data_IF_870176150239
#
_entry.id   IF_870176150239
#
_cell.length_a   1.000
_cell.length_b   1.000
_cell.length_c   1.000
_cell.angle_alpha   90.00
_cell.angle_beta   90.00
_cell.angle_gamma   90.00
#
_symmetry.space_group_name_H-M   'P 1'
#
loop_
_entity.id
_entity.type
_entity.pdbx_description
1 polymer ?
#
# COMPACT_ATOMS: atom_id res chain seq x y z
N UNK A 1 53.67 -14.76 -48.43
CA UNK A 1 53.97 -14.46 -46.66
C UNK A 1 52.17 -14.83 -45.70
N UNK A 2 52.02 -15.60 -45.63
CA UNK A 2 51.09 -15.94 -44.36
C UNK A 2 51.63 -15.64 -43.30
N UNK A 3 50.11 -14.07 -42.80
CA UNK A 3 50.85 -13.67 -41.58
C UNK A 3 50.00 -14.48 -40.37
N UNK A 4 50.88 -15.88 -39.43
CA UNK A 4 50.40 -16.29 -38.64
C UNK A 4 50.09 -15.39 -37.39
N UNK A 5 48.59 -15.34 -37.58
CA UNK A 5 47.77 -14.52 -36.38
C UNK A 5 48.09 -15.63 -35.21
N UNK A 6 48.93 -15.61 -34.00
CA UNK A 6 48.64 -16.05 -32.51
C UNK A 6 47.52 -16.37 -32.19
N UNK A 7 46.95 -17.65 -32.02
CA UNK A 7 45.71 -17.20 -31.49
C UNK A 7 45.41 -17.12 -29.89
N UNK A 8 46.72 -16.61 -29.63
CA UNK A 8 47.01 -16.43 -28.05
C UNK A 8 46.90 -15.12 -27.06
N UNK A 9 46.72 -14.21 -27.99
CA UNK A 9 46.79 -12.99 -27.63
C UNK A 9 45.39 -12.21 -26.99
N UNK A 10 44.34 -12.87 -27.14
CA UNK A 10 42.54 -12.73 -26.80
C UNK A 10 42.04 -13.41 -25.33
N UNK A 11 43.31 -13.32 -24.12
CA UNK A 11 42.95 -13.66 -23.04
C UNK A 11 42.88 -12.16 -21.90
N UNK A 12 42.13 -11.41 -22.79
CA UNK A 12 42.20 -10.28 -21.45
C UNK A 12 41.38 -10.64 -20.54
N UNK A 13 42.12 -9.95 -19.36
CA UNK A 13 41.87 -10.64 -18.15
C UNK A 13 40.11 -10.08 -17.94
N UNK A 14 39.40 -10.87 -18.01
CA UNK A 14 37.91 -11.00 -17.36
C UNK A 14 37.78 -11.00 -15.86
N UNK A 15 38.66 -9.69 -15.47
CA UNK A 15 38.41 -9.84 -13.71
C UNK A 15 36.91 -9.43 -13.39
N UNK A 16 36.15 -10.81 -13.30
CA UNK A 16 34.97 -10.68 -12.61
C UNK A 16 34.67 -8.94 -11.65
N UNK A 17 33.87 -8.61 -11.92
CA UNK A 17 33.81 -7.74 -11.00
C UNK A 17 33.35 -8.65 -9.80
N UNK A 18 33.35 -8.22 -8.71
CA UNK A 18 32.76 -8.80 -7.29
C UNK A 18 32.14 -8.65 -6.90
N UNK A 19 30.76 -8.19 -7.38
CA UNK A 19 29.43 -7.94 -7.10
C UNK A 19 29.21 -8.62 -6.37
N UNK A 20 29.04 -9.99 -5.96
CA UNK A 20 29.01 -11.42 -4.89
C UNK A 20 29.38 -10.81 -3.55
N UNK A 21 30.60 -10.23 -3.58
CA UNK A 21 31.23 -9.82 -2.40
C UNK A 21 30.67 -8.61 -2.05
N UNK A 22 29.81 -7.84 -2.52
CA UNK A 22 29.91 -6.15 -1.96
C UNK A 22 29.25 -6.61 -0.48
N UNK A 23 29.23 -5.35 0.59
CA UNK A 23 28.46 -5.62 1.74
C UNK A 23 26.70 -5.27 2.12
N UNK A 24 26.60 -6.07 2.61
CA UNK A 24 25.13 -6.04 2.80
C UNK A 24 24.11 -4.68 2.64
N UNK A 25 24.69 -4.00 3.60
CA UNK A 25 24.35 -2.75 3.45
C UNK A 25 23.94 -1.91 2.28
N UNK A 26 24.86 -1.78 0.94
CA UNK A 26 24.77 -1.31 0.23
C UNK A 26 23.92 -2.54 -0.70
N UNK A 27 23.99 -4.03 -0.79
CA UNK A 27 22.71 -4.67 -2.01
C UNK A 27 21.23 -4.50 -1.17
N UNK A 28 21.25 -4.21 0.27
CA UNK A 28 20.18 -3.59 0.90
C UNK A 28 19.50 -2.75 0.40
N UNK A 29 20.36 -1.40 -0.05
CA UNK A 29 20.37 -0.12 -0.53
C UNK A 29 19.21 -0.19 -1.98
N UNK A 30 20.78 -1.20 -2.71
CA UNK A 30 20.24 -1.73 -4.68
C UNK A 30 18.83 -2.23 -4.41
N UNK A 31 18.54 -3.21 -3.68
CA UNK A 31 17.20 -3.29 -3.27
C UNK A 31 15.75 -2.88 -3.33
N UNK A 32 16.56 -1.75 -2.17
CA UNK A 32 15.39 -0.96 -2.11
C UNK A 32 14.46 0.21 -2.76
N UNK A 33 15.18 0.34 -4.33
CA UNK A 33 15.27 0.99 -5.36
C UNK A 33 14.19 -0.36 -6.20
N UNK A 34 14.40 -1.22 -6.14
CA UNK A 34 13.86 -2.75 -7.24
C UNK A 34 12.44 -2.99 -6.52
N UNK A 35 11.32 -2.91 -7.68
CA UNK A 35 10.37 -3.48 -7.04
C UNK A 35 10.25 -5.19 -6.59
N UNK A 36 9.09 -5.80 -6.72
CA UNK A 36 9.02 -6.96 -5.83
C UNK A 36 9.44 -8.26 -6.69
N UNK A 37 9.04 -8.06 -8.36
CA UNK A 37 9.02 -8.86 -9.42
C UNK A 37 10.94 -9.02 -9.40
N UNK A 38 11.74 -7.04 -9.51
CA UNK A 38 13.09 -7.51 -9.88
C UNK A 38 13.93 -7.70 -8.40
N UNK A 39 13.31 -7.35 -7.04
CA UNK A 39 14.11 -8.19 -6.53
C UNK A 39 14.02 -10.00 -6.12
N UNK A 40 13.03 -10.16 -6.45
CA UNK A 40 13.27 -11.74 -6.38
C UNK A 40 13.95 -12.19 -8.14
N UNK A 41 14.30 -11.83 -9.20
CA UNK A 41 15.05 -11.98 -10.09
C UNK A 41 16.54 -11.85 -9.91
N UNK A 42 16.66 -10.44 -8.88
CA UNK A 42 18.38 -10.13 -8.73
C UNK A 42 18.60 -11.66 -7.48
N UNK A 43 17.75 -11.61 -6.47
CA UNK A 43 17.97 -12.71 -5.95
C UNK A 43 18.39 -14.16 -6.00
N UNK A 44 18.14 -14.32 -7.40
CA UNK A 44 18.58 -15.55 -8.33
C UNK A 44 20.21 -15.63 -8.35
N UNK A 45 20.68 -14.28 -8.88
CA UNK A 45 21.92 -14.33 -9.26
C UNK A 45 23.18 -15.28 -8.65
N UNK A 46 23.15 -15.19 -7.08
CA UNK A 46 24.13 -15.64 -6.43
C UNK A 46 23.48 -16.34 -4.95
N UNK A 47 24.24 -16.55 -4.19
CA UNK A 47 23.74 -17.02 -2.74
C UNK A 47 23.85 -15.92 -2.12
N UNK A 48 24.50 -14.69 -2.53
CA UNK A 48 24.82 -13.56 -1.23
C UNK A 48 23.78 -12.81 -1.25
N UNK A 49 23.23 -12.52 -2.66
CA UNK A 49 21.70 -11.77 -3.17
C UNK A 49 20.78 -12.22 -2.51
N UNK A 50 20.37 -13.97 -2.67
CA UNK A 50 19.55 -14.53 -2.05
C UNK A 50 19.52 -14.68 -0.86
N UNK A 51 20.75 -14.23 0.15
CA UNK A 51 20.21 -13.89 1.81
C UNK A 51 20.22 -12.75 1.56
N UNK A 52 20.49 -11.78 0.97
CA UNK A 52 20.30 -10.29 0.95
C UNK A 52 18.24 -10.26 0.88
N UNK A 53 18.10 -10.72 -0.39
CA UNK A 53 16.47 -10.47 -0.74
C UNK A 53 15.64 -10.97 0.45
N UNK A 54 16.03 -11.33 1.76
CA UNK A 54 15.33 -12.28 3.14
C UNK A 54 15.69 -10.87 4.09
N UNK A 55 16.62 -10.00 4.18
CA UNK A 55 16.73 -8.67 5.16
C UNK A 55 15.99 -7.86 5.30
N UNK A 56 15.18 -7.28 6.29
CA UNK A 56 14.45 -6.70 6.89
C UNK A 56 14.31 -5.31 5.94
N UNK A 57 15.69 -4.49 6.28
CA UNK A 57 15.34 -3.50 5.23
C UNK A 57 14.77 -3.48 3.81
N UNK A 58 14.99 -4.80 3.16
CA UNK A 58 14.18 -5.10 1.81
C UNK A 58 13.25 -4.50 1.82
N UNK A 59 12.45 -5.72 2.77
CA UNK A 59 10.67 -5.63 3.13
C UNK A 59 10.49 -4.39 4.04
N UNK A 60 11.13 -3.55 4.54
CA UNK A 60 10.34 -2.61 5.21
C UNK A 60 9.17 -1.48 4.53
N UNK A 61 9.28 -1.62 3.08
CA UNK A 61 8.48 -1.32 2.42
C UNK A 61 7.91 -2.29 1.69
N UNK A 62 6.69 -2.72 1.45
CA UNK A 62 5.54 -3.44 0.64
C UNK A 62 4.54 -2.53 -0.10
N UNK A 63 4.69 -2.72 -1.76
CA UNK A 63 3.82 -2.07 -2.73
C UNK A 63 2.79 -3.13 -3.63
N UNK A 64 1.96 -2.98 -3.35
CA UNK A 64 0.99 -4.26 -3.83
C UNK A 64 0.35 -3.68 -4.92
N UNK A 65 1.21 -4.00 -6.51
CA UNK A 65 0.58 -3.55 -7.94
C UNK A 65 -0.73 -4.69 -8.61
N UNK A 66 -0.94 -4.62 -9.74
CA UNK A 66 -2.03 -5.49 -10.59
C UNK A 66 -1.60 -7.38 -10.47
N UNK A 67 0.02 -6.91 -10.92
CA UNK A 67 0.46 -7.99 -11.10
C UNK A 67 1.47 -8.70 -9.86
N UNK A 68 1.78 -8.20 -8.54
CA UNK A 68 2.22 -8.60 -7.79
C UNK A 68 1.89 -9.74 -7.19
N UNK A 69 2.70 -10.73 -6.94
CA UNK A 69 2.10 -11.81 -6.37
C UNK A 69 1.12 -12.93 -7.29
N UNK A 70 1.01 -12.40 -8.66
CA UNK A 70 0.06 -13.38 -9.38
C UNK A 70 0.53 -14.06 -10.02
N UNK A 71 -0.22 -15.12 -10.79
CA UNK A 71 -0.26 -15.78 -11.71
C UNK A 71 -1.22 -15.68 -12.77
N UNK A 72 -1.05 -16.35 -14.25
CA UNK A 72 -1.79 -16.12 -15.51
C UNK A 72 -2.76 -17.44 -15.41
N UNK A 73 -4.29 -17.08 -15.67
CA UNK A 73 -5.00 -18.35 -15.10
C UNK A 73 -5.76 -17.86 -16.45
N UNK A 74 -6.23 -18.91 -17.03
CA UNK A 74 -7.04 -18.85 -18.70
C UNK A 74 -8.70 -19.08 -18.43
N UNK A 75 -9.20 -18.07 -18.43
CA UNK A 75 -10.71 -17.73 -18.06
C UNK A 75 -11.74 -18.22 -19.54
N UNK A 76 -12.84 -18.99 -19.40
CA UNK A 76 -13.36 -19.06 -21.10
C UNK A 76 -14.10 -18.11 -21.26
N UNK A 77 -14.71 -16.99 -20.73
CA UNK A 77 -15.15 -16.20 -21.10
C UNK A 77 -14.53 -14.58 -20.86
N UNK A 78 -13.51 -14.67 -20.46
CA UNK A 78 -12.65 -13.18 -20.33
C UNK A 78 -11.16 -13.34 -20.51
N UNK A 79 -10.66 -14.76 -21.24
CA UNK A 79 -9.22 -14.92 -21.46
C UNK A 79 -8.45 -15.07 -20.49
N UNK A 80 -6.97 -14.15 -20.97
CA UNK A 80 -5.92 -14.31 -19.72
C UNK A 80 -6.35 -13.19 -18.58
N UNK A 81 -6.07 -13.76 -17.70
CA UNK A 81 -6.20 -13.23 -16.63
C UNK A 81 -5.19 -13.02 -15.61
N UNK A 82 -4.21 -11.96 -14.60
CA UNK A 82 -3.66 -12.64 -13.91
C UNK A 82 -4.54 -12.50 -12.46
N UNK A 83 -4.33 -13.27 -11.64
CA UNK A 83 -5.02 -13.89 -10.76
C UNK A 83 -4.37 -13.62 -9.19
N UNK A 84 -4.58 -13.33 -8.13
CA UNK A 84 -3.31 -13.65 -7.07
C UNK A 84 -3.33 -14.88 -6.80
N UNK A 85 -1.83 -15.44 -6.64
CA UNK A 85 -1.46 -16.77 -6.44
C UNK A 85 -1.63 -16.65 -4.72
N UNK A 86 -2.69 -17.58 -3.70
CA UNK A 86 -2.29 -17.58 -2.79
C UNK A 86 -1.19 -18.92 -2.05
N UNK A 87 -0.35 -18.97 -3.01
CA UNK A 87 0.72 -20.04 -2.81
C UNK A 87 1.66 -19.15 -2.54
N UNK A 88 1.79 -18.54 -3.53
CA UNK A 88 3.11 -17.68 -3.63
C UNK A 88 2.55 -16.63 -2.42
N UNK A 89 1.70 -15.98 -2.11
CA UNK A 89 1.46 -14.76 -1.10
C UNK A 89 1.50 -14.98 0.23
N UNK A 90 1.00 -16.61 0.65
CA UNK A 90 1.28 -17.38 1.74
C UNK A 90 2.55 -17.44 1.96
N UNK A 91 3.63 -18.05 1.33
CA UNK A 91 5.18 -17.87 1.22
C UNK A 91 5.83 -16.52 1.23
N UNK A 92 5.25 -15.49 0.75
CA UNK A 92 5.89 -14.02 1.17
C UNK A 92 5.38 -13.61 2.09
N UNK A 93 3.82 -13.71 2.97
CA UNK A 93 3.72 -13.40 4.01
C UNK A 93 4.27 -14.14 5.09
N UNK A 94 4.50 -15.58 5.41
CA UNK A 94 5.25 -16.45 6.32
C UNK A 94 7.27 -15.72 6.07
N UNK A 95 7.21 -15.74 5.02
CA UNK A 95 8.94 -15.60 5.01
C UNK A 95 9.24 -14.06 5.63
N UNK A 96 8.47 -13.00 4.91
CA UNK A 96 9.35 -11.63 4.90
C UNK A 96 8.11 -10.63 5.62
N UNK A 97 7.13 -11.17 5.96
CA UNK A 97 5.71 -10.46 6.32
C UNK A 97 5.73 -10.01 7.83
N UNK A 98 7.00 -10.60 8.57
CA UNK A 98 7.15 -10.26 9.90
C UNK A 98 7.89 -8.46 9.87
N UNK A 99 8.83 -8.46 8.41
CA UNK A 99 9.70 -7.11 8.22
C UNK A 99 8.56 -5.85 7.59
N UNK A 100 7.06 -6.00 7.29
CA UNK A 100 6.54 -5.08 6.70
C UNK A 100 6.30 -3.71 7.69
N UNK A 101 6.89 -2.84 7.39
CA UNK A 101 6.33 -1.41 8.22
C UNK A 101 5.67 -0.37 7.53
N UNK A 102 5.48 -0.75 5.92
CA UNK A 102 4.72 0.47 5.01
C UNK A 102 3.97 -0.78 4.52
N UNK A 103 2.75 -0.78 3.88
CA UNK A 103 1.77 -1.61 3.14
C UNK A 103 1.58 -0.43 2.23
N UNK A 104 1.68 -0.59 0.82
CA UNK A 104 0.94 0.65 -0.04
C UNK A 104 0.59 -0.44 -1.18
N UNK A 105 -1.03 0.09 -1.19
CA UNK A 105 -2.27 -0.85 -1.95
C UNK A 105 -2.28 -0.11 -2.94
N UNK A 106 -1.55 0.35 -4.46
CA UNK A 106 -2.10 1.32 -5.56
C UNK A 106 -2.82 0.80 -6.30
N UNK A 107 -3.71 2.07 -7.40
CA UNK A 107 -4.67 1.82 -7.62
C UNK A 107 -4.69 0.32 -8.02
N UNK A 108 -5.06 -0.80 -8.10
CA UNK A 108 -5.25 -1.48 -8.87
C UNK A 108 -6.69 -2.17 -9.27
N UNK A 109 -7.10 -2.53 -10.77
CA UNK A 109 -8.11 -2.52 -11.32
C UNK A 109 -9.13 -4.18 -10.87
N UNK A 110 -8.05 -4.91 -11.01
CA UNK A 110 -8.44 -6.27 -10.29
C UNK A 110 -8.87 -6.29 -8.61
N UNK A 111 -10.07 -5.99 -8.13
CA UNK A 111 -10.58 -5.97 -6.80
C UNK A 111 -10.33 -7.33 -6.40
N UNK A 112 -10.49 -8.22 -6.84
CA UNK A 112 -10.63 -9.59 -6.38
C UNK A 112 -9.16 -10.00 -5.79
N UNK A 113 -8.11 -9.51 -6.43
CA UNK A 113 -6.71 -9.88 -6.23
C UNK A 113 -6.77 -8.91 -4.89
N UNK A 114 -6.94 -7.72 -4.84
CA UNK A 114 -6.81 -6.75 -3.34
C UNK A 114 -7.64 -7.18 -2.86
N UNK A 115 -8.55 -7.54 -2.73
CA UNK A 115 -9.21 -7.95 -1.58
C UNK A 115 -9.20 -9.24 -1.07
N UNK A 116 -8.64 -10.22 -1.76
CA UNK A 116 -8.02 -11.47 -1.34
C UNK A 116 -6.79 -11.53 -0.82
N UNK A 117 -6.14 -10.32 -1.16
CA UNK A 117 -4.48 -10.36 -0.44
C UNK A 117 -4.71 -9.36 1.44
N UNK A 118 -5.82 -8.73 0.97
CA UNK A 118 -6.26 -8.18 2.27
C UNK A 118 -6.68 -8.63 3.63
N UNK A 119 -7.30 -10.07 3.14
CA UNK A 119 -8.46 -10.86 3.26
C UNK A 119 -6.59 -12.06 4.25
N UNK A 120 -5.82 -12.26 3.24
CA UNK A 120 -5.06 -13.16 3.60
C UNK A 120 -4.38 -12.24 4.89
N UNK A 121 -3.99 -11.29 4.46
CA UNK A 121 -2.52 -10.69 5.73
C UNK A 121 -3.54 -10.14 6.89
N UNK A 122 -5.04 -10.19 6.87
CA UNK A 122 -5.36 -10.08 8.06
C UNK A 122 -5.89 -11.04 8.94
N UNK A 123 -6.01 -12.48 7.72
CA UNK A 123 -6.24 -13.86 8.88
C UNK A 123 -4.68 -14.03 9.50
N UNK A 124 -4.07 -13.57 8.76
CA UNK A 124 -2.34 -13.78 8.68
C UNK A 124 -1.76 -13.12 10.47
N UNK A 125 -2.38 -11.58 10.29
CA UNK A 125 -2.68 -11.07 11.77
C UNK A 125 -2.97 -11.66 13.01
N UNK A 126 -4.29 -12.11 12.41
CA UNK A 126 -5.49 -12.73 13.71
C UNK A 126 -5.16 -13.93 14.23
N UNK A 127 -4.46 -14.79 13.52
CA UNK A 127 -4.10 -16.18 13.45
C UNK A 127 -2.95 -16.55 14.29
N UNK A 128 -1.82 -15.63 14.42
CA UNK A 128 -0.59 -16.11 14.75
C UNK A 128 -0.74 -15.59 16.65
N UNK A 129 -0.64 -16.90 17.45
CA UNK A 129 -0.90 -16.75 18.57
C UNK A 129 0.31 -16.21 19.84
N UNK A 130 1.01 -16.27 19.46
CA UNK A 130 2.42 -16.14 20.36
C UNK A 130 3.50 -16.31 19.71
N UNK A 131 4.07 -14.96 18.78
CA UNK A 131 5.33 -15.18 18.77
C UNK A 131 5.59 -13.03 18.52
N UNK A 132 6.63 -12.78 18.88
CA UNK A 132 7.01 -11.18 18.54
C UNK A 132 6.98 -10.46 16.98
N UNK A 133 7.65 -11.99 16.27
CA UNK A 133 7.69 -11.87 14.79
C UNK A 133 6.14 -11.90 13.95
N UNK A 134 5.55 -11.67 14.16
CA UNK A 134 3.78 -11.63 13.56
C UNK A 134 3.98 -11.16 12.53
N UNK A 135 3.22 -11.17 11.30
CA UNK A 135 3.01 -10.44 10.21
C UNK A 135 2.50 -8.92 10.55
N UNK A 136 2.21 -8.22 10.32
CA UNK A 136 1.58 -6.79 10.89
C UNK A 136 1.69 -6.09 11.64
N UNK A 137 2.56 -6.93 12.99
CA UNK A 137 2.69 -6.33 14.04
C UNK A 137 3.50 -4.87 14.19
N UNK A 138 4.77 -4.96 12.82
CA UNK A 138 5.61 -3.48 12.71
C UNK A 138 5.00 -2.91 11.69
N UNK A 139 3.89 -3.00 11.02
CA UNK A 139 3.18 -1.70 10.44
C UNK A 139 2.72 -1.04 10.86
N UNK A 140 3.28 0.33 10.30
CA UNK A 140 3.26 1.56 10.82
C UNK A 140 2.79 2.89 10.01
N UNK A 141 2.49 2.05 8.68
CA UNK A 141 1.89 3.01 7.65
C UNK A 141 1.20 1.89 6.33
N UNK A 142 0.07 2.26 6.33
CA UNK A 142 -1.16 1.83 5.34
C UNK A 142 -1.38 2.98 4.31
N UNK A 143 -1.31 3.02 3.69
CA UNK A 143 -2.14 3.44 1.97
C UNK A 143 -2.71 2.67 1.45
N UNK A 144 -4.13 3.04 0.97
CA UNK A 144 -4.95 2.25 -0.23
C UNK A 144 -5.65 3.42 -1.09
N UNK A 145 -5.54 3.40 -1.84
CA UNK A 145 -6.11 4.06 -2.81
C UNK A 145 -6.76 3.50 -4.21
N UNK A 146 -8.27 3.64 -3.64
CA UNK A 146 -9.10 3.07 -4.91
C UNK A 146 -9.10 3.95 -6.83
N UNK A 147 -9.26 2.53 -7.97
CA UNK A 147 -9.33 3.47 -8.80
C UNK A 147 -11.06 3.95 -9.00
N UNK A 148 -11.07 4.46 -8.79
CA UNK A 148 -12.58 5.38 -9.10
C UNK A 148 -12.72 6.14 -10.23
N UNK A 149 -12.27 5.85 -11.51
CA UNK A 149 -12.46 5.95 -12.88
C UNK A 149 -12.10 5.25 -13.74
N UNK A 150 -13.48 3.92 -13.53
CA UNK A 150 -12.79 2.59 -14.40
C UNK A 150 -13.25 2.47 -15.61
N UNK A 151 -14.61 3.86 -16.31
CA UNK A 151 -15.40 3.80 -17.01
C UNK A 151 -14.86 4.12 -18.48
N UNK A 152 -13.60 5.41 -18.05
CA UNK A 152 -13.30 5.89 -19.49
C UNK A 152 -12.08 6.94 -19.13
N UNK A 153 -10.91 6.33 -19.53
CA UNK A 153 -9.22 7.08 -19.91
C UNK A 153 -9.61 7.92 -21.27
N UNK A 154 -10.41 8.28 -22.00
CA UNK A 154 -10.40 8.85 -23.43
C UNK A 154 -11.88 10.18 -22.73
N UNK A 155 -13.12 10.16 -22.05
CA UNK A 155 -13.67 10.89 -21.94
C UNK A 155 -13.78 11.71 -20.86
N UNK A 156 -13.33 12.98 -20.70
CA UNK A 156 -13.10 13.80 -19.28
C UNK A 156 -14.57 14.34 -19.21
N UNK A 157 -15.57 14.37 -20.30
CA UNK A 157 -16.95 14.90 -19.74
C UNK A 157 -17.88 13.98 -18.98
N UNK A 158 -17.43 12.53 -19.28
CA UNK A 158 -18.68 11.90 -18.80
C UNK A 158 -18.07 10.95 -17.93
N UNK A 159 -17.50 11.45 -17.16
CA UNK A 159 -15.99 10.50 -15.95
C UNK A 159 -17.27 10.08 -14.92
N UNK A 160 -17.57 8.90 -15.13
CA UNK A 160 -18.86 8.34 -13.69
C UNK A 160 -17.65 7.92 -12.53
N UNK A 161 -17.83 8.80 -11.78
CA UNK A 161 -17.31 8.21 -10.30
C UNK A 161 -17.85 6.65 -9.69
N UNK A 162 -16.76 5.77 -9.73
CA UNK A 162 -17.36 4.80 -8.71
C UNK A 162 -17.00 4.83 -7.56
N UNK A 163 -18.00 4.53 -6.62
CA UNK A 163 -17.40 4.30 -5.23
C UNK A 163 -16.63 2.93 -4.55
N UNK A 164 -16.16 2.76 -3.37
CA UNK A 164 -15.82 1.86 -2.48
C UNK A 164 -17.19 1.19 -1.95
N UNK A 165 -17.29 -0.10 -1.42
CA UNK A 165 -18.37 -0.88 -1.12
C UNK A 165 -18.52 -2.04 -1.25
N UNK A 166 -19.27 -2.36 -0.30
CA UNK A 166 -19.44 -3.74 0.01
C UNK A 166 -18.21 -4.75 0.61
N UNK A 167 -17.96 -6.12 -0.14
CA UNK A 167 -16.47 -6.79 0.70
C UNK A 167 -15.19 -6.26 0.32
N UNK A 168 -15.19 -5.41 -0.33
CA UNK A 168 -13.97 -4.63 -0.80
C UNK A 168 -13.53 -4.09 0.73
N UNK A 169 -14.46 -3.06 0.92
CA UNK A 169 -15.08 -1.98 1.84
C UNK A 169 -14.29 -2.64 3.51
N UNK A 170 -15.43 -3.67 3.60
CA UNK A 170 -14.97 -4.80 4.57
C UNK A 170 -13.74 -5.18 4.67
N UNK A 171 -12.69 -5.82 3.92
CA UNK A 171 -11.42 -5.86 3.62
C UNK A 171 -10.67 -5.10 4.47
N UNK A 172 -10.82 -3.61 3.52
CA UNK A 172 -9.99 -2.60 3.55
C UNK A 172 -10.32 -2.33 5.26
N UNK A 173 -11.19 -2.39 5.89
CA UNK A 173 -11.81 -1.83 6.88
C UNK A 173 -11.17 -2.91 8.20
N UNK A 174 -11.27 -4.30 7.98
CA UNK A 174 -11.05 -5.39 8.81
C UNK A 174 -9.37 -5.43 9.02
N UNK A 175 -8.63 -5.23 7.62
CA UNK A 175 -6.92 -4.50 7.56
C UNK A 175 -6.52 -3.89 8.58
N UNK A 176 -7.24 -1.93 8.15
CA UNK A 176 -6.87 -1.36 9.12
C UNK A 176 -7.13 -1.58 10.10
N UNK A 177 -8.04 -2.01 11.00
CA UNK A 177 -8.40 -2.33 12.32
C UNK A 177 -7.54 -2.83 12.91
N UNK A 178 -6.95 -4.03 12.45
CA UNK A 178 -6.03 -5.11 12.89
C UNK A 178 -4.39 -4.51 12.87
N UNK A 179 -4.30 -3.72 12.22
CA UNK A 179 -2.68 -2.70 12.00
C UNK A 179 -2.57 -2.04 13.66
N UNK A 180 -2.25 -2.64 15.04
CA UNK A 180 -2.40 -1.80 16.15
C UNK A 180 -1.31 -0.52 16.49
N UNK A 181 -0.09 -0.42 15.34
CA UNK A 181 0.65 0.54 15.50
C UNK A 181 0.76 1.13 14.37
N UNK A 182 -0.38 1.61 14.26
CA UNK A 182 -0.30 2.50 12.45
C UNK A 182 0.12 4.08 13.35
N UNK A 183 1.06 4.64 12.50
CA UNK A 183 0.94 6.26 13.08
C UNK A 183 1.15 6.99 11.17
N UNK A 184 1.05 6.54 10.32
CA UNK A 184 0.51 6.97 8.75
C UNK A 184 -0.66 6.17 8.09
N UNK A 185 -1.65 6.83 7.80
CA UNK A 185 -2.61 6.29 7.52
C UNK A 185 -3.66 7.04 6.07
N UNK A 186 -3.64 6.20 4.72
CA UNK A 186 -4.08 7.36 3.95
C UNK A 186 -4.88 6.17 3.06
N UNK A 187 -5.89 7.11 3.13
CA UNK A 187 -7.19 6.38 2.08
C UNK A 187 -7.36 7.27 1.44
N UNK A 188 -7.71 6.73 0.08
CA UNK A 188 -7.32 7.81 -1.21
C UNK A 188 -8.77 6.90 -1.92
N UNK A 189 -9.70 8.61 -2.48
CA UNK A 189 -10.68 8.07 -3.59
C UNK A 189 -11.86 6.87 -3.42
N UNK A 190 -11.88 6.88 -1.78
CA UNK A 190 -12.84 5.78 -1.12
C UNK A 190 -14.34 6.06 -2.34
N UNK A 191 -14.70 7.28 -1.97
CA UNK A 191 -15.75 7.89 -2.62
C UNK A 191 -16.94 7.21 -2.00
N UNK A 192 -17.42 6.97 -0.44
CA UNK A 192 -18.41 6.46 0.42
C UNK A 192 -19.70 7.06 0.42
N UNK A 193 -20.47 6.39 0.80
CA UNK A 193 -21.32 7.30 1.13
C UNK A 193 -21.97 7.57 2.43
N UNK A 194 -22.93 8.69 2.95
CA UNK A 194 -22.57 9.06 4.59
C UNK A 194 -23.29 7.73 5.25
N UNK A 195 -23.82 7.12 5.08
CA UNK A 195 -24.07 5.98 5.99
C UNK A 195 -22.62 5.39 6.49
N UNK A 196 -21.76 4.49 5.36
CA UNK A 196 -20.51 3.57 5.29
C UNK A 196 -19.56 4.48 6.28
N UNK A 197 -19.31 6.07 6.01
CA UNK A 197 -18.42 6.64 6.00
C UNK A 197 -18.22 7.14 7.67
N UNK A 198 -19.78 6.93 7.98
CA UNK A 198 -19.68 7.91 9.66
C UNK A 198 -19.24 6.32 10.59
N UNK A 199 -18.95 5.74 9.83
CA UNK A 199 -18.55 3.44 10.89
C UNK A 199 -17.56 3.17 10.20
N UNK A 200 -16.38 4.58 9.23
CA UNK A 200 -15.23 3.95 8.65
C UNK A 200 -14.00 3.80 9.39
N UNK A 201 -13.89 4.74 10.21
CA UNK A 201 -12.63 4.50 11.42
C UNK A 201 -12.88 4.09 12.86
N UNK A 202 -14.21 3.71 12.40
CA UNK A 202 -14.01 3.36 13.83
C UNK A 202 -13.12 2.28 14.73
N UNK A 203 -12.88 1.21 13.94
CA UNK A 203 -11.72 0.23 14.43
C UNK A 203 -10.54 0.64 14.71
N UNK A 204 -10.22 1.81 13.59
CA UNK A 204 -9.13 2.39 13.54
C UNK A 204 -8.65 3.30 14.99
N UNK A 205 -9.97 4.05 15.27
CA UNK A 205 -9.53 4.70 16.21
C UNK A 205 -9.80 3.71 17.63
N UNK A 206 -10.47 2.93 17.95
CA UNK A 206 -10.08 2.30 19.01
C UNK A 206 -9.27 1.72 19.15
N UNK A 207 -7.91 1.47 18.02
CA UNK A 207 -6.82 0.53 18.55
C UNK A 207 -5.75 1.84 17.92
N UNK A 208 -5.86 3.07 17.82
CA UNK A 208 -4.75 3.73 17.25
C UNK A 208 -5.10 5.58 17.85
N UNK A 209 -5.90 5.78 18.75
CA UNK A 209 -5.71 6.77 18.96
C UNK A 209 -4.58 7.85 19.39
N UNK A 210 -3.47 6.79 19.80
CA UNK A 210 -2.14 7.85 20.85
C UNK A 210 -1.16 7.51 20.11
N UNK A 211 -1.18 6.33 18.79
CA UNK A 211 0.08 6.37 17.49
C UNK A 211 -0.50 6.85 16.50
N UNK A 212 -1.78 7.10 15.74
CA UNK A 212 -1.40 8.32 14.88
C UNK A 212 -1.23 9.36 15.26
N UNK A 213 -0.18 9.42 13.69
CA UNK A 213 0.62 10.62 13.70
C UNK A 213 0.64 11.91 11.76
N UNK A 214 -0.40 10.90 10.96
CA UNK A 214 -0.63 11.61 10.28
C UNK A 214 -1.58 10.80 9.31
N UNK A 215 -2.94 11.45 9.00
CA UNK A 215 -4.23 10.91 8.67
C UNK A 215 -4.31 11.27 7.39
N UNK A 216 -4.47 10.78 5.93
CA UNK A 216 -5.15 11.88 4.57
C UNK A 216 -6.14 10.76 4.08
N UNK A 217 -7.32 11.40 4.29
CA UNK A 217 -8.65 11.41 3.63
C UNK A 217 -9.14 11.97 2.31
N UNK A 218 -8.53 11.53 0.96
CA UNK A 218 -9.03 12.23 0.50
C UNK A 218 -10.24 11.93 -0.87
N UNK A 219 -11.02 12.57 -0.78
CA UNK A 219 -12.11 12.06 -0.95
C UNK A 219 -13.19 10.81 -0.66
N UNK A 220 -13.06 10.64 0.81
CA UNK A 220 -13.38 9.62 1.82
C UNK A 220 -14.74 9.78 1.23
N UNK A 221 -15.58 10.92 0.79
CA UNK A 221 -17.38 10.27 0.28
C UNK A 221 -17.16 11.20 -0.92
N UNK A 222 -18.88 10.88 -1.37
CA UNK A 222 -19.53 11.28 -2.68
C UNK A 222 -19.64 12.86 -2.68
N UNK A 223 -20.49 12.94 -1.25
CA UNK A 223 -20.88 14.13 -0.79
C UNK A 223 -20.88 14.63 0.46
N UNK A 224 -21.08 16.04 0.56
CA UNK A 224 -20.86 16.57 2.32
C UNK A 224 -21.23 15.53 3.24
N UNK A 225 -20.00 14.89 4.35
CA UNK A 225 -20.18 14.19 5.21
C UNK A 225 -18.71 14.32 6.02
N UNK A 226 -19.43 15.13 7.20
CA UNK A 226 -18.28 15.36 8.14
C UNK A 226 -17.98 14.09 9.01
N UNK A 227 -16.18 14.29 9.04
CA UNK A 227 -15.70 12.58 9.62
C UNK A 227 -14.94 13.50 10.74
N UNK A 228 -16.03 13.23 11.80
CA UNK A 228 -15.55 13.35 13.41
C UNK A 228 -14.25 12.63 14.24
N UNK A 229 -14.01 11.45 13.72
CA UNK A 229 -12.82 10.65 13.61
C UNK A 229 -11.65 11.51 13.49
N UNK A 230 -11.85 12.11 12.82
CA UNK A 230 -10.23 12.87 13.05
C UNK A 230 -10.07 13.61 13.90
N UNK A 231 -10.58 14.72 14.68
CA UNK A 231 -10.71 14.67 15.93
C UNK A 231 -9.93 14.00 16.97
N UNK A 232 -10.77 12.81 16.98
CA UNK A 232 -10.30 11.85 18.30
C UNK A 232 -8.20 11.40 18.41
N UNK A 233 -7.73 11.48 17.40
CA UNK A 233 -6.45 11.25 17.26
C UNK A 233 -5.63 12.47 17.93
N UNK A 234 -5.31 12.06 19.26
CA UNK A 234 -4.57 12.73 20.67
C UNK A 234 -3.24 13.20 19.84
N UNK A 235 -2.46 12.53 18.86
CA UNK A 235 -1.26 12.51 18.72
C UNK A 235 -1.06 13.08 17.40
N UNK A 236 -2.00 13.01 16.41
CA UNK A 236 -2.24 13.58 15.05
C UNK A 236 -1.10 15.00 14.77
N UNK A 237 -0.76 15.07 13.71
CA UNK A 237 0.15 16.47 13.26
C UNK A 237 -0.43 16.24 12.20
N UNK A 238 -0.64 16.15 11.15
CA UNK A 238 -0.57 16.11 9.63
C UNK A 238 -1.94 15.68 9.65
N UNK A 239 -2.79 16.33 9.33
CA UNK A 239 -4.25 15.80 8.57
C UNK A 239 -4.03 16.83 7.06
N UNK A 240 -4.01 15.85 6.04
CA UNK A 240 -5.00 15.66 4.50
C UNK A 240 -6.20 15.08 4.74
N UNK A 241 -6.79 16.18 4.04
CA UNK A 241 -8.42 15.83 4.22
C UNK A 241 -9.26 16.57 2.56
N UNK A 242 -10.22 15.95 2.27
CA UNK A 242 -11.17 16.92 1.48
C UNK A 242 -12.10 17.58 1.95
N UNK A 243 -12.92 18.59 1.42
CA UNK A 243 -13.22 19.95 1.91
C UNK A 243 -14.68 19.27 2.45
N UNK A 244 -15.14 18.23 1.62
CA UNK A 244 -16.71 17.80 1.76
C UNK A 244 -16.70 16.94 3.23
N UNK A 245 -15.45 16.63 3.76
CA UNK A 245 -15.27 16.28 5.13
C UNK A 245 -15.11 16.56 6.17
N UNK A 246 -15.22 18.52 5.99
CA UNK A 246 -14.97 19.15 6.44
C UNK A 246 -16.55 19.87 7.51
N UNK A 247 -16.81 20.42 8.63
CA UNK A 247 -18.08 21.19 9.01
C UNK A 247 -17.04 21.89 9.98
N UNK A 248 -18.23 22.53 10.69
CA UNK A 248 -17.75 23.35 11.96
C UNK A 248 -17.37 22.68 13.24
N UNK A 249 -18.47 21.14 13.59
CA UNK A 249 -17.79 20.33 14.62
C UNK A 249 -16.63 19.64 14.44
N UNK A 250 -16.07 19.24 13.57
CA UNK A 250 -14.81 18.91 13.08
C UNK A 250 -13.62 19.85 13.03
N UNK A 251 -14.21 20.81 12.69
CA UNK A 251 -12.65 22.18 12.84
C UNK A 251 -12.77 22.34 14.22
N UNK A 252 -13.70 22.44 15.07
CA UNK A 252 -13.90 22.25 16.82
C UNK A 252 -13.23 21.08 17.75
N UNK A 253 -13.55 20.07 17.22
CA UNK A 253 -12.47 18.69 17.58
C UNK A 253 -11.22 18.93 17.27
N UNK A 254 -10.71 19.36 15.70
CA UNK A 254 -9.57 19.66 15.65
C UNK A 254 -8.64 20.17 16.44
N UNK A 255 -9.36 21.85 16.78
CA UNK A 255 -9.00 23.01 17.68
C UNK A 255 -8.35 22.11 18.95
N UNK A 256 -9.04 20.89 19.12
CA UNK A 256 -8.42 20.14 20.64
C UNK A 256 -6.64 19.85 20.32
N UNK A 257 -6.60 19.49 19.16
CA UNK A 257 -5.69 18.29 18.77
C UNK A 257 -4.19 19.45 18.81
N UNK A 258 -3.01 18.91 18.71
CA UNK A 258 -1.86 19.60 18.36
C UNK A 258 -1.16 19.76 16.91
N UNK A 259 -2.22 19.62 16.16
CA UNK A 259 -2.33 19.94 14.54
C UNK A 259 -0.70 20.97 14.09
N UNK A 260 0.21 20.18 13.71
CA UNK A 260 0.93 20.85 12.90
C UNK A 260 0.98 21.88 11.75
N UNK A 261 0.24 20.78 11.05
CA UNK A 261 -0.25 20.73 9.08
C UNK A 261 -1.64 20.44 9.02
N UNK A 262 -2.48 21.22 8.65
CA UNK A 262 -3.66 21.05 7.90
C UNK A 262 -3.82 21.54 5.81
N UNK A 263 -4.04 20.32 5.51
CA UNK A 263 -4.06 20.22 4.19
C UNK A 263 -5.36 20.19 3.58
N UNK A 264 -5.97 21.28 3.25
CA UNK A 264 -7.47 20.62 2.64
C UNK A 264 -7.53 20.66 1.06
N UNK A 265 -7.32 19.72 0.34
CA UNK A 265 -7.37 19.24 -0.99
C UNK A 265 -8.66 18.56 -1.84
N UNK A 266 -9.13 19.52 -2.79
CA UNK A 266 -9.68 19.62 -3.62
C UNK A 266 -9.00 19.12 -5.13
N UNK A 267 -9.48 17.82 -5.78
CA UNK A 267 -8.98 17.41 -7.13
C UNK A 267 -10.32 17.20 -8.01
N UNK A 268 -10.20 16.52 -9.20
CA UNK A 268 -11.03 16.28 -10.36
C UNK A 268 -12.05 15.28 -10.07
N UNK A 269 -11.87 14.87 -8.54
CA UNK A 269 -12.83 13.78 -8.30
C UNK A 269 -13.48 14.15 -7.06
N UNK A 270 -13.06 15.19 -6.39
CA UNK A 270 -14.43 15.99 -5.14
C UNK A 270 -15.27 16.88 -5.97
N UNK A 271 -16.29 16.70 -5.04
CA UNK A 271 -18.00 16.68 -5.30
C UNK A 271 -17.28 18.38 -5.88
N UNK A 272 -18.28 18.82 -7.06
CA UNK A 272 -18.04 20.34 -7.50
C UNK A 272 -18.74 21.61 -6.36
N UNK A 273 -19.55 21.35 -5.69
CA UNK A 273 -19.98 22.04 -4.48
C UNK A 273 -19.36 21.83 -2.71
N UNK A 274 -18.02 21.17 -2.90
CA UNK A 274 -17.47 20.78 -1.88
C UNK A 274 -16.77 22.20 -0.86
N UNK A 275 -17.44 23.19 -1.20
CA UNK A 275 -17.27 24.10 -0.56
C UNK A 275 -17.47 23.74 1.77
N UNK A 276 -16.39 24.11 1.86
CA UNK A 276 -16.43 23.93 3.51
C UNK A 276 -17.77 24.73 4.35
N UNK A 277 -18.61 24.10 4.59
CA UNK A 277 -19.70 24.66 5.51
C UNK A 277 -19.27 25.01 6.33
N UNK A 278 -19.40 26.12 6.62
CA UNK A 278 -18.97 27.00 8.03
C UNK A 278 -20.10 26.68 8.80
#
# INVERSE_FOLDING_TARGET
QYIDSDPEAAAADDSYTAWDQLPDILLEEIFSYLSIRDRYYASLVCRSWYRIFKLPRVWSKFTLLDTTLTRGKYNYYSGWQYVLDHIKTSICLSKVGKHFKSLVLEPIYNFYNVYEFMNMISWYIENQKSDELVVGNHVQHLKFTFPCNMASRNDPEQMKIFGTGGKLLEAVKRLAQNLRKLRYLEFIDLQLDSREALYFLDGVCANCTETMRKLVLINATKFHCPLLHVGVFINLRILVISPQNLDKDVLELLSLNRLEHLHIIQNRYSPIDSGIKL
#
